data_IF_547602597273
#
_entry.id   IF_547602597273
#
_cell.length_a   1.000
_cell.length_b   1.000
_cell.length_c   1.000
_cell.angle_alpha   90.00
_cell.angle_beta   90.00
_cell.angle_gamma   90.00
#
_symmetry.space_group_name_H-M   'P 1'
#
loop_
_entity.id
_entity.type
_entity.pdbx_description
1 polymer ?
#
# COMPACT_ATOMS: atom_id res chain seq x y z
N UNK A 1 -56.96 -36.12 -25.06
CA UNK A 1 -57.32 -35.15 -23.92
C UNK A 1 -55.36 -35.01 -23.15
N UNK A 2 -55.05 -34.33 -23.93
CA UNK A 2 -53.32 -34.31 -23.78
C UNK A 2 -53.30 -32.79 -22.62
N UNK A 3 -53.13 -33.15 -21.45
CA UNK A 3 -52.65 -31.55 -20.74
C UNK A 3 -51.78 -31.29 -20.83
N UNK A 4 -51.59 -30.16 -20.80
CA UNK A 4 -50.17 -28.96 -21.18
C UNK A 4 -49.72 -28.43 -20.39
N UNK A 5 -48.75 -29.08 -19.17
CA UNK A 5 -48.17 -28.15 -18.37
C UNK A 5 -47.16 -27.16 -18.62
N UNK A 6 -47.89 -26.08 -18.76
CA UNK A 6 -46.65 -24.70 -18.61
C UNK A 6 -45.83 -24.20 -17.35
N UNK A 7 -44.35 -24.61 -17.26
CA UNK A 7 -43.65 -24.44 -16.34
C UNK A 7 -42.87 -22.64 -16.10
N UNK A 8 -43.67 -22.33 -15.68
CA UNK A 8 -43.23 -20.56 -15.58
C UNK A 8 -41.87 -20.56 -14.83
N UNK A 9 -40.99 -20.40 -16.03
CA UNK A 9 -39.00 -20.46 -15.20
C UNK A 9 -39.58 -19.15 -14.88
N UNK A 10 -39.41 -19.01 -13.46
CA UNK A 10 -39.21 -17.29 -12.56
C UNK A 10 -37.61 -17.60 -12.56
N UNK A 11 -37.35 -16.45 -14.02
CA UNK A 11 -35.81 -15.90 -13.92
C UNK A 11 -35.61 -14.84 -12.45
N UNK A 12 -35.08 -15.03 -11.36
CA UNK A 12 -34.86 -14.34 -10.07
C UNK A 12 -33.26 -13.67 -10.53
N UNK A 13 -33.78 -12.26 -10.98
CA UNK A 13 -32.68 -11.23 -11.09
C UNK A 13 -31.92 -11.38 -9.63
N UNK A 14 -31.02 -12.13 -9.70
CA UNK A 14 -30.56 -11.51 -8.29
C UNK A 14 -29.39 -10.30 -8.77
N UNK A 15 -30.02 -9.28 -8.18
CA UNK A 15 -28.97 -7.73 -8.09
C UNK A 15 -28.14 -8.05 -7.16
N UNK A 16 -26.96 -8.43 -7.70
CA UNK A 16 -25.72 -8.31 -6.70
C UNK A 16 -25.86 -6.40 -6.88
N UNK A 17 -26.58 -6.11 -5.83
CA UNK A 17 -26.08 -4.93 -5.09
C UNK A 17 -24.49 -4.41 -5.08
N UNK A 18 -24.47 -3.75 -5.77
CA UNK A 18 -22.41 -2.89 -5.24
C UNK A 18 -22.79 -2.84 -4.31
N UNK A 19 -22.13 -3.12 -2.81
CA UNK A 19 -22.11 -2.74 -1.23
C UNK A 19 -21.67 -1.46 -1.95
N UNK A 20 -22.74 -0.38 -1.29
CA UNK A 20 -22.29 0.83 -1.08
C UNK A 20 -20.78 0.87 0.32
N UNK A 21 -19.75 1.34 -0.02
CA UNK A 21 -18.57 1.48 0.29
C UNK A 21 -19.21 2.25 2.24
N UNK A 22 -19.34 1.10 2.89
CA UNK A 22 -19.88 1.93 4.70
C UNK A 22 -18.90 3.33 4.77
N UNK A 23 -19.25 4.27 4.57
CA UNK A 23 -18.23 5.42 5.29
C UNK A 23 -17.96 5.11 6.42
N UNK A 24 -16.95 5.08 6.52
CA UNK A 24 -16.07 5.00 8.32
C UNK A 24 -16.65 6.06 8.66
N UNK A 25 -16.94 6.61 10.25
CA UNK A 25 -17.46 8.02 10.52
C UNK A 25 -16.10 8.83 10.68
N UNK A 26 -14.77 7.82 11.15
CA UNK A 26 -13.44 8.32 10.72
C UNK A 26 -12.68 8.64 9.83
N UNK A 27 -13.38 8.81 8.67
CA UNK A 27 -12.97 8.94 7.12
C UNK A 27 -13.12 10.22 7.26
N UNK A 28 -11.48 10.84 6.46
CA UNK A 28 -11.64 12.64 6.01
C UNK A 28 -11.08 12.81 4.37
N UNK A 29 -10.99 13.58 4.18
CA UNK A 29 -10.24 13.98 3.06
C UNK A 29 -9.38 15.04 3.31
N UNK A 30 -7.94 14.75 2.66
CA UNK A 30 -7.18 15.87 2.62
C UNK A 30 -7.03 16.30 0.86
N UNK A 31 -6.94 17.63 0.85
CA UNK A 31 -6.73 17.96 -0.82
C UNK A 31 -5.40 18.28 -1.30
N UNK A 32 -4.43 17.01 -2.00
CA UNK A 32 -3.31 17.62 -2.08
C UNK A 32 -3.25 17.89 -3.46
N UNK A 33 -3.10 19.24 -3.96
CA UNK A 33 -2.46 19.65 -5.14
C UNK A 33 -4.01 19.51 -6.07
N UNK A 34 -4.99 19.93 -5.61
CA UNK A 34 -6.28 19.87 -6.02
C UNK A 34 -7.04 17.84 -5.74
N UNK A 35 -6.24 16.82 -5.82
CA UNK A 35 -6.50 15.36 -5.64
C UNK A 35 -7.08 15.09 -4.36
N UNK A 36 -8.35 14.63 -3.99
CA UNK A 36 -8.85 14.09 -2.91
C UNK A 36 -8.53 12.91 -2.58
N UNK A 37 -7.32 12.92 -1.06
CA UNK A 37 -6.98 11.92 -0.79
C UNK A 37 -7.84 11.68 0.62
N UNK A 38 -8.16 10.05 0.73
CA UNK A 38 -8.90 9.87 1.78
C UNK A 38 -7.68 8.92 2.98
N UNK A 39 -8.03 9.48 4.12
CA UNK A 39 -7.54 9.06 5.15
C UNK A 39 -8.50 8.52 6.66
N UNK A 40 -8.25 7.55 7.24
CA UNK A 40 -9.06 7.45 8.42
C UNK A 40 -8.01 7.76 9.72
N UNK A 41 -8.52 8.25 10.79
CA UNK A 41 -8.08 8.87 12.04
C UNK A 41 -8.41 8.65 13.33
N UNK A 42 -7.69 7.34 13.78
CA UNK A 42 -8.78 6.85 14.94
C UNK A 42 -8.00 6.77 16.23
N UNK A 43 -8.26 6.84 17.28
CA UNK A 43 -7.65 6.90 18.95
C UNK A 43 -7.15 8.21 18.88
N UNK A 44 -6.46 7.61 20.38
CA UNK A 44 -5.42 9.20 20.85
C UNK A 44 -4.17 8.38 20.63
N UNK A 45 -3.39 8.98 21.05
CA UNK A 45 -1.56 8.88 21.74
C UNK A 45 -0.67 9.27 20.67
N UNK A 46 0.21 8.47 20.42
CA UNK A 46 1.03 8.40 19.77
C UNK A 46 0.73 8.34 18.25
N UNK A 47 1.49 8.91 17.41
CA UNK A 47 0.57 9.00 15.93
C UNK A 47 1.02 8.20 15.48
N UNK A 48 0.23 6.54 14.57
CA UNK A 48 0.62 5.54 13.91
C UNK A 48 0.47 5.62 12.90
N UNK A 49 1.28 6.04 11.71
CA UNK A 49 0.68 6.09 9.88
C UNK A 49 0.94 4.07 9.57
N UNK A 50 -0.24 4.46 9.18
CA UNK A 50 -0.50 2.64 8.42
C UNK A 50 -0.25 2.78 6.72
N UNK A 51 0.35 2.24 5.72
CA UNK A 51 0.48 2.19 4.36
C UNK A 51 0.41 1.51 3.99
N UNK A 52 -0.91 0.72 2.80
CA UNK A 52 -1.19 -0.57 2.91
C UNK A 52 -0.70 -0.70 1.23
N UNK A 53 -0.33 -2.32 1.02
CA UNK A 53 0.36 -2.63 -0.57
C UNK A 53 -0.66 -1.96 -1.57
N UNK A 54 -0.02 -2.19 -2.56
CA UNK A 54 -0.42 -2.50 -4.11
C UNK A 54 -1.94 -3.03 -4.07
N UNK A 55 -2.86 -2.50 -4.67
CA UNK A 55 -4.30 -3.03 -4.38
C UNK A 55 -5.16 -3.02 -3.43
N UNK A 56 -5.04 -2.62 -2.40
CA UNK A 56 -5.54 -2.28 -0.94
C UNK A 56 -5.79 -0.91 -0.87
N UNK A 57 -6.51 -1.47 0.02
CA UNK A 57 -6.52 0.41 0.88
C UNK A 57 -6.42 0.37 2.61
N UNK A 58 -7.04 1.92 2.98
CA UNK A 58 -6.84 1.59 4.58
C UNK A 58 -7.98 0.63 5.22
N UNK A 59 -8.95 0.21 4.75
CA UNK A 59 -9.67 -0.77 5.33
C UNK A 59 -8.70 -2.15 5.32
N UNK A 60 -7.67 -2.53 4.66
CA UNK A 60 -6.73 -3.82 4.99
C UNK A 60 -6.30 -3.76 6.89
N UNK A 61 -5.85 -2.63 6.83
CA UNK A 61 -5.53 -1.78 8.34
C UNK A 61 -6.68 -2.42 9.56
N UNK A 62 -8.20 -2.47 9.25
CA UNK A 62 -9.01 -2.37 10.08
C UNK A 62 -8.91 -3.22 11.21
N UNK A 63 -8.44 -4.48 11.29
CA UNK A 63 -8.57 -5.08 12.26
C UNK A 63 -7.52 -5.08 13.03
N UNK A 64 -6.27 -4.32 12.79
CA UNK A 64 -4.93 -3.98 13.93
C UNK A 64 -5.35 -2.57 13.90
N UNK A 65 -6.23 -1.70 13.43
CA UNK A 65 -6.49 -0.13 14.17
C UNK A 65 -7.47 -0.41 15.12
N UNK A 66 -8.65 -1.59 15.51
CA UNK A 66 -8.58 -2.04 16.26
C UNK A 66 -8.06 -2.02 17.79
N UNK A 67 -7.12 -2.42 17.55
CA UNK A 67 -6.41 -3.21 18.60
C UNK A 67 -5.25 -1.60 18.74
N UNK A 68 -4.45 -1.13 17.81
CA UNK A 68 -3.52 0.13 17.88
C UNK A 68 -4.65 1.32 18.31
N UNK A 69 -5.50 1.39 17.86
CA UNK A 69 -5.99 2.57 18.56
C UNK A 69 -6.67 3.12 19.73
N UNK A 70 -6.20 1.98 20.53
CA UNK A 70 -6.28 1.91 22.14
C UNK A 70 -5.10 2.55 22.45
N UNK A 71 -3.90 2.79 22.09
CA UNK A 71 -2.65 3.22 22.57
C UNK A 71 -2.21 4.37 21.46
N UNK A 72 -2.56 4.28 20.50
CA UNK A 72 -1.79 4.79 19.41
C UNK A 72 -2.73 5.93 18.67
N UNK A 73 -2.66 6.86 18.51
CA UNK A 73 -3.72 7.57 16.96
C UNK A 73 -3.12 7.10 15.56
N UNK A 74 -3.58 6.10 15.40
CA UNK A 74 -3.82 5.41 13.95
C UNK A 74 -4.35 6.33 12.86
N UNK A 75 -3.16 6.65 11.61
CA UNK A 75 -3.63 7.10 10.38
C UNK A 75 -3.71 6.19 9.09
N UNK A 76 -4.50 5.86 8.74
CA UNK A 76 -4.31 4.83 7.61
C UNK A 76 -4.98 5.53 6.20
N UNK A 77 -4.33 5.18 5.10
CA UNK A 77 -4.34 6.13 4.11
C UNK A 77 -4.70 5.19 2.90
N UNK A 78 -5.77 6.08 2.19
CA UNK A 78 -6.18 5.10 0.90
C UNK A 78 -5.06 5.90 -0.19
N UNK A 79 -3.82 5.49 -0.55
CA UNK A 79 -2.41 5.71 -1.51
C UNK A 79 -3.57 6.52 -2.60
N UNK A 80 -2.88 7.24 -3.10
CA UNK A 80 -3.27 7.91 -4.40
C UNK A 80 -3.81 6.95 -5.86
N UNK A 81 -4.82 6.83 -6.30
CA UNK A 81 -5.68 6.22 -6.85
C UNK A 81 -6.07 4.84 -6.43
N UNK A 82 -5.78 4.52 -5.45
CA UNK A 82 -6.37 3.61 -4.63
C UNK A 82 -7.76 3.88 -3.34
N UNK A 83 -8.67 2.87 -3.50
CA UNK A 83 -10.42 2.92 -2.72
C UNK A 83 -10.85 4.31 -2.62
N UNK A 84 -10.76 5.29 -1.74
CA UNK A 84 -11.85 6.61 -2.15
C UNK A 84 -10.93 7.80 -2.40
N UNK A 85 -9.63 7.44 -2.07
CA UNK A 85 -8.83 8.46 -2.91
C UNK A 85 -8.94 8.59 -4.56
N UNK A 86 -8.80 10.08 -5.32
CA UNK A 86 -8.53 10.14 -6.52
C UNK A 86 -7.04 9.98 -7.05
N UNK A 87 -7.38 10.25 -8.49
CA UNK A 87 -6.20 9.78 -9.51
C UNK A 87 -5.70 11.17 -9.66
N UNK A 88 -3.92 10.94 -9.30
CA UNK A 88 -3.18 12.39 -9.33
C UNK A 88 -3.63 13.10 -10.79
N UNK A 89 -3.58 12.36 -11.66
CA UNK A 89 -3.79 13.11 -13.12
C UNK A 89 -3.60 11.52 -13.66
N UNK A 90 -5.08 11.75 -14.62
CA UNK A 90 -5.58 10.52 -15.28
C UNK A 90 -4.78 9.80 -16.36
N UNK A 91 -3.63 10.60 -16.71
CA UNK A 91 -2.30 10.17 -17.93
C UNK A 91 -1.43 10.00 -17.46
N UNK A 92 -0.78 10.26 -16.12
CA UNK A 92 0.34 10.11 -15.53
C UNK A 92 0.85 8.80 -14.69
N UNK A 93 0.73 7.81 -15.69
CA UNK A 93 0.97 6.47 -15.13
C UNK A 93 2.38 6.29 -14.61
N UNK A 94 3.16 7.71 -14.59
CA UNK A 94 4.59 7.56 -14.18
C UNK A 94 4.70 7.71 -12.22
N UNK A 95 3.40 8.27 -12.10
CA UNK A 95 3.11 8.69 -10.45
C UNK A 95 4.07 7.04 -10.02
N UNK A 96 5.15 8.14 -8.72
CA UNK A 96 6.40 6.59 -8.25
C UNK A 96 5.70 7.05 -6.63
N UNK A 97 6.47 5.73 -6.05
CA UNK A 97 6.51 5.84 -4.71
C UNK A 97 7.61 7.25 -3.85
N UNK A 98 8.02 7.79 -4.78
CA UNK A 98 8.36 9.39 -3.91
C UNK A 98 7.48 10.58 -4.11
N UNK A 99 6.44 10.11 -4.87
CA UNK A 99 5.33 11.44 -4.62
C UNK A 99 4.16 10.42 -3.94
N UNK A 100 4.51 9.70 -3.75
CA UNK A 100 3.50 9.00 -2.55
C UNK A 100 3.77 9.16 -1.32
N UNK A 101 4.99 9.43 -1.43
CA UNK A 101 6.40 9.91 0.12
C UNK A 101 5.67 11.70 0.08
N UNK A 102 6.35 12.72 -0.82
CA UNK A 102 5.82 13.74 -0.58
C UNK A 102 4.08 13.63 -0.59
N UNK A 103 3.07 13.39 -0.65
CA UNK A 103 2.05 13.34 -0.31
C UNK A 103 1.78 13.25 1.26
N UNK A 104 1.99 11.84 1.20
CA UNK A 104 2.25 12.01 2.70
C UNK A 104 2.88 12.71 3.52
N UNK A 105 3.65 12.99 3.46
CA UNK A 105 4.62 14.30 3.38
C UNK A 105 3.76 15.89 3.89
N UNK A 106 3.01 15.51 3.50
CA UNK A 106 1.67 17.09 3.17
C UNK A 106 0.56 16.50 4.01
N UNK A 107 0.35 15.68 4.27
CA UNK A 107 -0.87 15.11 4.60
C UNK A 107 -0.26 15.10 6.29
N UNK A 108 0.71 14.47 7.05
CA UNK A 108 1.39 14.59 8.01
C UNK A 108 1.70 15.99 8.94
N UNK A 109 1.63 17.04 7.43
CA UNK A 109 2.14 18.45 8.00
C UNK A 109 0.70 19.00 8.36
N UNK A 110 -0.36 18.90 7.07
CA UNK A 110 -1.54 19.45 7.54
C UNK A 110 -2.52 18.63 8.88
N UNK A 111 -2.35 17.05 9.81
CA UNK A 111 -2.22 17.09 10.88
C UNK A 111 -1.35 17.52 11.72
N UNK A 112 -0.36 18.22 11.81
CA UNK A 112 0.60 18.83 12.64
C UNK A 112 1.11 17.59 13.29
N UNK A 113 1.15 16.47 12.85
CA UNK A 113 2.10 15.64 13.02
C UNK A 113 3.75 15.54 13.02
N UNK A 114 4.31 16.00 13.63
CA UNK A 114 5.71 16.42 13.41
C UNK A 114 6.94 15.03 14.00
N UNK A 115 6.06 14.10 14.42
CA UNK A 115 6.82 13.00 14.90
C UNK A 115 6.05 11.92 14.58
N UNK A 116 6.19 10.37 14.09
CA UNK A 116 5.34 9.32 13.40
C UNK A 116 6.14 8.33 13.66
N UNK A 117 5.35 7.41 14.21
CA UNK A 117 5.35 5.62 13.95
C UNK A 117 4.76 5.38 12.80
N UNK A 118 5.48 4.50 12.40
CA UNK A 118 5.11 3.78 10.46
C UNK A 118 5.13 2.52 10.87
N UNK A 119 3.79 1.89 10.02
CA UNK A 119 4.03 0.62 9.14
C UNK A 119 3.29 0.63 7.95
N UNK A 120 4.29 -0.08 7.25
CA UNK A 120 3.86 -0.23 5.43
C UNK A 120 3.84 -1.51 5.14
N UNK A 121 2.84 -1.99 4.35
CA UNK A 121 2.88 -3.48 3.78
C UNK A 121 3.63 -2.86 2.33
N UNK A 122 4.58 -3.82 1.14
CA UNK A 122 4.90 -4.05 -0.14
C UNK A 122 5.22 -2.08 -0.82
N UNK A 123 4.34 -1.90 -1.46
CA UNK A 123 4.48 -0.30 -1.74
C UNK A 123 4.61 0.57 -0.72
N UNK A 124 3.52 0.46 0.11
CA UNK A 124 3.61 1.39 2.01
C UNK A 124 5.17 1.30 2.63
N UNK A 125 5.55 -0.35 2.46
CA UNK A 125 7.02 -0.48 3.11
C UNK A 125 8.22 0.01 2.16
N UNK A 126 8.14 0.36 0.67
CA UNK A 126 8.94 1.12 -0.13
C UNK A 126 8.84 2.89 0.07
N UNK A 127 7.22 3.01 0.40
CA UNK A 127 7.29 4.48 0.55
C UNK A 127 7.45 5.01 1.54
N UNK A 128 7.59 3.96 2.88
CA UNK A 128 8.32 4.39 4.10
C UNK A 128 9.88 4.60 4.23
N UNK A 129 10.40 4.15 3.18
CA UNK A 129 11.73 4.44 2.51
C UNK A 129 12.52 5.69 1.84
N UNK A 130 11.25 6.29 1.38
CA UNK A 130 11.20 7.86 0.69
C UNK A 130 11.07 8.81 1.64
N UNK A 131 9.92 8.37 2.72
CA UNK A 131 9.72 9.52 3.72
C UNK A 131 11.36 9.44 4.65
N UNK A 132 11.38 8.37 4.90
CA UNK A 132 12.44 8.06 6.31
C UNK A 132 14.12 9.06 5.16
N UNK A 133 14.17 8.74 4.28
CA UNK A 133 15.20 9.09 3.39
C UNK A 133 15.35 10.99 2.89
N UNK A 134 14.01 11.24 2.66
CA UNK A 134 13.24 12.43 2.77
C UNK A 134 12.92 13.11 3.87
N UNK A 135 13.07 12.77 5.21
CA UNK A 135 12.73 13.17 6.43
C UNK A 135 13.09 12.81 7.49
N UNK A 136 14.62 12.20 7.79
CA UNK A 136 15.27 11.40 8.66
C UNK A 136 14.46 11.92 9.90
N UNK A 137 14.35 12.65 10.73
CA UNK A 137 14.42 13.28 12.00
C UNK A 137 12.85 12.92 12.22
N UNK A 138 11.83 12.56 11.69
CA UNK A 138 9.99 12.81 11.68
C UNK A 138 10.13 11.11 12.09
N UNK A 139 10.92 10.08 11.88
CA UNK A 139 10.26 8.67 11.97
C UNK A 139 11.20 7.83 13.40
N UNK A 140 10.38 7.96 14.32
CA UNK A 140 10.38 7.23 15.73
C UNK A 140 10.84 5.54 14.94
N UNK A 141 9.93 4.85 14.75
CA UNK A 141 10.29 3.62 14.61
C UNK A 141 9.39 3.13 13.41
N UNK A 142 10.07 2.13 12.74
CA UNK A 142 9.06 1.89 11.42
C UNK A 142 8.93 0.52 11.20
N UNK A 143 8.17 -0.20 10.55
CA UNK A 143 7.92 -1.79 10.27
C UNK A 143 7.72 -1.95 8.91
N UNK A 144 8.70 -2.67 8.12
CA UNK A 144 8.38 -2.75 6.40
C UNK A 144 7.70 -3.90 6.29
N UNK A 145 6.75 -4.57 5.42
CA UNK A 145 6.47 -5.65 5.45
C UNK A 145 6.64 -6.11 4.12
N UNK A 146 7.27 -6.85 3.36
CA UNK A 146 7.62 -7.16 2.20
C UNK A 146 7.81 -5.75 1.13
N UNK A 147 8.76 -4.72 1.85
CA UNK A 147 9.30 -3.78 1.12
C UNK A 147 10.43 -3.98 0.05
N UNK A 148 10.77 -3.25 -0.95
CA UNK A 148 11.98 -3.19 -1.22
C UNK A 148 12.80 -2.06 -1.91
N UNK A 149 14.17 -2.53 -2.19
CA UNK A 149 14.71 -1.44 -2.07
C UNK A 149 15.29 -0.89 -3.60
N UNK A 150 15.18 -1.92 -3.94
CA UNK A 150 15.37 -1.56 -5.93
C UNK A 150 14.71 -2.62 -6.93
N UNK A 151 13.85 -2.57 -7.84
CA UNK A 151 13.39 -3.63 -8.50
C UNK A 151 14.18 -4.74 -9.27
N UNK A 152 14.26 -5.68 -8.22
CA UNK A 152 15.13 -6.99 -8.66
C UNK A 152 14.34 -7.72 -10.08
N UNK A 153 15.56 -8.30 -10.54
CA UNK A 153 15.11 -8.91 -11.78
C UNK A 153 13.88 -10.35 -11.32
N UNK A 154 14.06 -11.09 -10.38
CA UNK A 154 12.57 -11.88 -10.11
C UNK A 154 11.48 -11.21 -9.96
N UNK A 155 11.16 -9.60 -9.37
CA UNK A 155 10.17 -8.88 -9.66
C UNK A 155 9.69 -8.41 -10.80
N UNK A 156 10.66 -7.97 -11.54
CA UNK A 156 10.23 -7.50 -12.91
C UNK A 156 9.64 -9.02 -13.52
N UNK A 157 10.43 -10.44 -13.79
CA UNK A 157 10.23 -11.59 -14.03
C UNK A 157 8.45 -11.77 -13.48
N UNK A 158 8.64 -12.12 -12.24
CA UNK A 158 7.14 -12.16 -12.24
C UNK A 158 5.88 -11.23 -12.50
N UNK A 159 5.96 -9.79 -12.13
CA UNK A 159 5.02 -8.93 -13.17
C UNK A 159 4.93 -9.03 -14.31
N UNK A 160 5.94 -9.47 -14.99
CA UNK A 160 5.93 -10.17 -16.66
C UNK A 160 5.03 -10.90 -17.03
N UNK A 161 5.24 -11.93 -15.84
CA UNK A 161 4.57 -13.55 -15.83
C UNK A 161 2.95 -13.24 -15.18
N UNK A 162 2.81 -12.49 -14.62
CA UNK A 162 1.80 -11.75 -14.07
C UNK A 162 0.63 -11.48 -15.34
N UNK A 163 1.56 -10.38 -15.68
CA UNK A 163 0.46 -10.04 -17.14
C UNK A 163 -0.53 -8.83 -16.55
N UNK A 164 -0.82 -7.91 -17.65
CA UNK A 164 -1.58 -6.35 -17.19
C UNK A 164 -3.17 -6.86 -17.19
N UNK A 165 -3.48 -8.40 -17.60
CA UNK A 165 -5.26 -8.46 -17.13
C UNK A 165 -5.17 -9.07 -15.77
N UNK A 166 -4.07 -10.29 -15.26
CA UNK A 166 -4.20 -10.02 -14.24
C UNK A 166 -4.22 -9.22 -12.96
N UNK A 167 -3.09 -8.27 -13.64
CA UNK A 167 -2.95 -6.88 -12.52
C UNK A 167 -4.43 -6.28 -12.95
N UNK A 168 -5.13 -5.97 -13.41
CA UNK A 168 -6.00 -5.39 -13.83
C UNK A 168 -7.57 -6.13 -13.09
N UNK A 169 -7.58 -7.66 -13.18
CA UNK A 169 -8.20 -8.35 -12.16
C UNK A 169 -8.27 -8.29 -11.15
N UNK A 170 -7.13 -7.94 -10.15
CA UNK A 170 -6.40 -7.43 -8.81
C UNK A 170 -7.09 -6.22 -8.68
N UNK A 171 -7.03 -5.45 -9.20
CA UNK A 171 -7.26 -3.67 -9.36
C UNK A 171 -8.75 -3.58 -9.27
N UNK A 172 -9.65 -4.58 -9.46
CA UNK A 172 -11.33 -4.17 -10.20
C UNK A 172 -12.34 -3.74 -8.46
N UNK A 173 -11.78 -3.85 -7.82
CA UNK A 173 -12.21 -3.30 -6.53
C UNK A 173 -12.39 -1.62 -6.31
N UNK A 174 -11.37 -1.00 -6.88
CA UNK A 174 -10.90 0.25 -7.14
C UNK A 174 -12.08 0.69 -7.99
N UNK A 175 -12.74 0.14 -8.55
CA UNK A 175 -13.51 1.15 -9.50
C UNK A 175 -13.00 1.28 -11.34
N UNK A 176 -13.60 1.51 -12.55
CA UNK A 176 -12.94 1.03 -13.84
C UNK A 176 -11.93 1.69 -14.25
N UNK A 177 -12.13 2.82 -14.04
CA UNK A 177 -10.97 3.96 -14.08
C UNK A 177 -9.77 3.72 -13.46
N UNK A 178 -9.76 3.22 -11.95
CA UNK A 178 -8.53 3.37 -11.55
C UNK A 178 -7.59 1.88 -11.28
N UNK A 179 -9.20 0.75 -11.74
CA UNK A 179 -8.37 -0.14 -12.44
C UNK A 179 -7.40 -0.64 -13.09
N UNK A 180 -7.90 0.24 -14.58
CA UNK A 180 -6.63 0.30 -15.32
C UNK A 180 -5.29 1.33 -15.55
N UNK A 181 -5.60 2.42 -14.32
CA UNK A 181 -4.83 3.32 -14.03
C UNK A 181 -3.60 2.05 -13.20
N UNK A 182 -3.90 1.86 -12.11
CA UNK A 182 -3.45 1.17 -11.15
C UNK A 182 -3.06 -0.11 -11.87
N UNK A 183 -3.39 -0.84 -12.14
CA UNK A 183 -2.42 -1.91 -13.41
C UNK A 183 -1.28 -1.29 -14.20
N UNK A 184 -2.13 -0.44 -15.00
CA UNK A 184 -0.69 0.07 -15.95
C UNK A 184 0.47 0.85 -15.06
N UNK A 185 0.07 1.17 -14.07
CA UNK A 185 1.64 1.75 -13.44
C UNK A 185 2.42 0.52 -12.96
N UNK A 186 2.03 -0.81 -12.39
CA UNK A 186 2.70 -1.30 -11.85
C UNK A 186 2.97 -2.36 -13.14
N UNK A 187 2.25 -2.58 -14.14
CA UNK A 187 2.76 -3.28 -15.58
C UNK A 187 3.97 -2.60 -16.09
N UNK A 188 3.98 -0.69 -15.82
CA UNK A 188 4.72 -0.37 -17.13
C UNK A 188 6.69 -0.43 -15.80
N UNK A 189 5.97 -0.78 -14.60
CA UNK A 189 7.48 -0.64 -14.11
C UNK A 189 8.28 -1.57 -14.12
N UNK A 190 7.51 -2.68 -14.59
CA UNK A 190 9.13 -3.88 -14.99
C UNK A 190 9.91 -3.46 -16.39
N UNK A 191 9.64 -2.29 -17.12
CA UNK A 191 10.25 -2.19 -18.23
C UNK A 191 11.37 -0.68 -17.88
N UNK A 192 11.00 0.00 -16.99
CA UNK A 192 11.93 0.87 -16.24
C UNK A 192 12.13 -0.08 -15.24
N UNK A 193 14.05 0.43 -14.62
CA UNK A 193 13.89 -0.44 -13.38
C UNK A 193 13.61 0.50 -12.44
N UNK A 194 12.40 0.41 -12.30
CA UNK A 194 11.21 1.06 -11.29
C UNK A 194 11.92 2.63 -10.75
N UNK A 195 10.80 3.11 -9.59
CA UNK A 195 11.34 4.26 -9.13
C UNK A 195 12.29 3.79 -7.90
N UNK A 196 12.41 3.08 -7.28
CA UNK A 196 13.25 2.69 -6.28
C UNK A 196 14.40 2.26 -6.21
N UNK A 197 15.57 2.95 -5.72
CA UNK A 197 17.08 2.81 -5.50
C UNK A 197 17.74 3.18 -4.43
N UNK A 198 17.14 2.27 -3.28
CA UNK A 198 18.39 2.73 -2.57
C UNK A 198 19.94 2.12 -2.33
N UNK A 199 20.88 2.94 -2.85
CA UNK A 199 22.14 2.66 -2.40
C UNK A 199 22.34 2.14 -1.02
N UNK A 200 23.47 1.81 -0.22
CA UNK A 200 23.78 1.66 0.99
C UNK A 200 24.16 2.72 1.69
N UNK A 201 25.04 3.88 0.71
CA UNK A 201 25.02 5.48 1.21
C UNK A 201 22.95 5.55 1.58
N UNK A 202 22.04 5.68 0.79
CA UNK A 202 21.26 6.52 1.27
C UNK A 202 20.51 5.33 2.35
N UNK A 203 20.25 4.40 2.31
CA UNK A 203 20.01 3.91 3.17
C UNK A 203 20.48 4.22 4.89
N UNK A 204 22.00 4.08 4.84
CA UNK A 204 22.95 4.76 6.16
C UNK A 204 21.90 5.76 6.84
N UNK A 205 21.15 6.72 5.97
CA UNK A 205 20.76 8.31 6.67
C UNK A 205 19.85 7.86 7.16
N UNK A 206 19.33 7.08 7.06
CA UNK A 206 17.73 6.22 8.13
C UNK A 206 18.33 5.93 9.37
N UNK A 207 17.59 7.23 10.14
CA UNK A 207 17.88 7.20 12.03
C UNK A 207 16.68 6.13 12.49
N UNK A 208 15.35 6.01 12.03
CA UNK A 208 14.50 5.29 12.48
C UNK A 208 14.72 3.96 13.19
N UNK A 209 14.49 3.83 14.66
CA UNK A 209 14.24 2.29 14.22
C UNK A 209 13.37 1.33 13.60
N UNK A 210 14.19 0.47 12.80
CA UNK A 210 13.76 -0.30 11.37
C UNK A 210 13.40 -1.74 11.89
N UNK A 211 11.78 -2.36 11.61
CA UNK A 211 11.80 -3.58 11.57
C UNK A 211 11.27 -3.99 10.03
N UNK A 212 12.50 -5.20 9.48
CA UNK A 212 12.10 -5.64 8.24
C UNK A 212 11.67 -6.58 8.60
N UNK A 213 10.45 -7.01 7.97
CA UNK A 213 9.81 -8.25 7.63
C UNK A 213 9.55 -8.59 6.58
N UNK A 214 9.76 -10.06 6.44
CA UNK A 214 9.62 -10.42 4.96
C UNK A 214 9.14 -12.18 4.90
N UNK A 215 8.23 -12.75 4.44
CA UNK A 215 8.72 -14.04 4.19
C UNK A 215 9.46 -14.60 3.40
N UNK A 216 10.04 -15.89 3.65
CA UNK A 216 10.62 -16.89 3.06
C UNK A 216 10.00 -17.23 1.74
N UNK A 217 9.60 -17.75 1.54
CA UNK A 217 8.37 -18.07 0.28
C UNK A 217 7.88 -16.94 -0.67
N UNK A 218 8.59 -15.68 -0.33
CA UNK A 218 7.70 -14.14 -1.40
C UNK A 218 8.81 -14.53 -2.63
N UNK A 219 7.90 -14.89 -3.32
CA UNK A 219 7.57 -15.25 -4.95
C UNK A 219 8.41 -14.13 -5.48
N UNK A 220 7.87 -12.69 -5.14
CA UNK A 220 7.84 -11.06 -5.65
C UNK A 220 9.20 -10.79 -5.54
N UNK A 221 9.05 -10.92 -3.75
CA UNK A 221 10.52 -10.04 -3.20
C UNK A 221 11.15 -11.12 -2.41
N UNK A 222 12.89 -11.32 -2.82
CA UNK A 222 13.45 -11.86 -2.56
C UNK A 222 13.60 -11.74 -1.18
N UNK A 223 14.09 -12.65 -0.12
CA UNK A 223 14.99 -12.20 1.11
C UNK A 223 16.14 -11.91 1.20
N UNK A 224 17.15 -11.68 0.18
CA UNK A 224 18.38 -10.97 -0.02
C UNK A 224 17.92 -9.38 0.22
N UNK A 225 16.88 -8.80 -0.64
CA UNK A 225 16.32 -7.26 -0.30
C UNK A 225 16.43 -7.22 0.94
N UNK A 226 15.90 -7.58 2.20
CA UNK A 226 15.66 -7.44 3.28
C UNK A 226 16.81 -7.47 4.18
N UNK A 227 17.60 -8.71 3.64
CA UNK A 227 19.09 -8.76 4.20
C UNK A 227 20.07 -7.52 3.87
N UNK A 228 19.99 -6.84 2.70
CA UNK A 228 20.54 -5.65 2.08
C UNK A 228 19.81 -4.35 3.18
N UNK A 229 18.59 -4.46 3.04
CA UNK A 229 18.21 -3.21 4.03
C UNK A 229 18.70 -3.61 5.42
N UNK A 230 18.82 -4.29 5.83
CA UNK A 230 19.26 -5.06 7.50
C UNK A 230 20.68 -4.48 7.77
N UNK A 231 21.35 -4.63 6.58
CA UNK A 231 22.85 -4.49 6.45
C UNK A 231 23.43 -2.74 6.61
N UNK A 232 22.43 -1.96 5.99
CA UNK A 232 22.74 -0.66 5.63
C UNK A 232 21.59 0.09 6.10
N UNK A 233 20.89 -0.44 7.33
CA UNK A 233 19.98 0.38 7.86
C UNK A 233 20.31 0.48 9.51
N UNK A 234 21.37 1.45 10.19
CA UNK A 234 21.86 1.27 11.07
C UNK A 234 21.07 0.67 12.38
N UNK A 235 20.01 1.10 12.36
CA UNK A 235 19.43 0.83 13.48
C UNK A 235 18.43 0.22 13.33
N UNK A 236 18.38 -1.00 12.25
CA UNK A 236 17.15 -2.15 12.07
C UNK A 236 17.12 -3.38 12.94
N UNK A 237 16.45 -4.20 12.34
CA UNK A 237 16.42 -5.83 12.86
C UNK A 237 15.17 -6.60 11.72
N UNK A 238 15.73 -7.21 10.91
CA UNK A 238 15.26 -8.50 10.08
C UNK A 238 14.77 -9.70 11.38
N UNK A 239 13.66 -9.94 10.30
CA UNK A 239 12.58 -11.01 10.90
C UNK A 239 12.36 -11.53 9.48
N UNK A 240 12.69 -12.56 9.06
CA UNK A 240 12.60 -13.66 7.56
C UNK A 240 11.03 -14.60 8.77
N UNK A 241 9.85 -14.45 8.21
CA UNK A 241 8.78 -15.10 8.29
C UNK A 241 9.21 -16.60 7.96
N UNK A 242 9.24 -18.16 8.64
CA UNK A 242 9.31 -19.07 8.06
C UNK A 242 8.42 -19.45 7.30
N UNK A 243 8.29 -19.63 5.90
CA UNK A 243 7.13 -20.71 5.54
C UNK A 243 5.89 -19.16 4.91
N UNK A 244 6.72 -17.81 5.37
CA UNK A 244 5.92 -16.35 4.95
C UNK A 244 5.83 -16.18 3.32
N UNK A 245 4.76 -15.54 2.78
CA UNK A 245 4.55 -15.59 1.44
C UNK A 245 5.06 -13.64 1.31
N UNK A 246 4.65 -13.20 0.79
CA UNK A 246 4.77 -11.80 0.47
C UNK A 246 4.60 -10.82 1.55
N UNK A 247 3.29 -11.40 2.15
CA UNK A 247 3.09 -10.93 3.37
C UNK A 247 2.34 -11.63 4.64
N UNK A 248 3.74 -11.66 5.21
CA UNK A 248 3.39 -12.66 6.33
C UNK A 248 2.78 -12.74 7.40
N UNK A 249 1.51 -11.85 7.59
CA UNK A 249 1.43 -11.07 8.93
C UNK A 249 -0.36 -11.51 8.84
#
# INVERSE_FOLDING_TARGET
MKQFTISILVFVFCFTTYGQVKVNPNGKFFNYNGTKIYYEDTGNGEPLLLLHNFINTADSWKPHVEVYAKQFRTIAVDMIGHGRSDIYKKDDINFKNGDYAKMILALLDSLKVYQVNAIGASNGATTLLYLNTMQPDRFKSVITVGGLIYHSKQLREWIAKTGLNQLMEWAKYHGPEKQEYLARVVWESRKLYGDASFTPDILNTIKANWLVVLGDNDVAIPIQLGIEMHQNIPNSRLWIVPNGEHLPH
#
